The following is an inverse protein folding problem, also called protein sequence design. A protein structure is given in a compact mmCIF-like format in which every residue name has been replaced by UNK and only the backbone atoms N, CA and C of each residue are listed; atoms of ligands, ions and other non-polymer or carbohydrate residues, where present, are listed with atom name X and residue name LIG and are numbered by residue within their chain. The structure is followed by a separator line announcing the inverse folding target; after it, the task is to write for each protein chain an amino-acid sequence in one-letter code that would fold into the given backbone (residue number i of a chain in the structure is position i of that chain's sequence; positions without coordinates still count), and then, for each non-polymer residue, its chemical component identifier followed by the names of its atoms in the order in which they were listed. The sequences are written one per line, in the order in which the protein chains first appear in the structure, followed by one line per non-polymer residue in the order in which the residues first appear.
data_IF_915241453284
#
_entry.id   IF_915241453284
#
_cell.length_a   1.000
_cell.length_b   1.000
_cell.length_c   1.000
_cell.angle_alpha   90.00
_cell.angle_beta   90.00
_cell.angle_gamma   90.00
#
_symmetry.space_group_name_H-M   'P 1'
#
loop_
_entity.id
_entity.type
_entity.pdbx_description
1 polymer ?
#
# COMPACT_ATOMS: atom_id res chain seq x y z
N UNK A 1 -6.10 3.37 10.62
CA UNK A 1 -6.04 2.75 9.62
C UNK A 1 -6.60 3.72 8.68
N UNK A 2 -5.96 3.22 7.01
CA UNK A 2 -7.19 3.66 6.17
C UNK A 2 -8.40 2.95 5.80
N UNK A 3 -9.78 3.91 6.13
CA UNK A 3 -11.12 3.20 6.15
C UNK A 3 -11.74 3.67 5.03
N UNK A 4 -11.21 4.25 4.23
CA UNK A 4 -11.86 4.77 2.89
C UNK A 4 -10.90 5.95 1.68
N UNK A 5 -10.55 5.54 0.79
CA UNK A 5 -9.77 5.72 -0.31
C UNK A 5 -10.67 6.43 -1.76
N UNK A 6 -10.59 7.51 -2.15
CA UNK A 6 -10.85 8.04 -3.07
C UNK A 6 -10.17 8.90 -4.05
N UNK A 7 -10.39 8.62 -5.58
CA UNK A 7 -9.50 9.73 -6.71
C UNK A 7 -10.26 9.84 -7.68
N UNK A 8 -10.14 11.32 -8.21
CA UNK A 8 -10.64 11.46 -9.37
C UNK A 8 -9.38 11.76 -10.48
N UNK A 9 -9.68 11.84 -12.14
CA UNK A 9 -8.96 12.70 -12.71
C UNK A 9 -7.30 12.15 -12.58
N UNK A 10 -7.08 11.00 -11.85
CA UNK A 10 -5.73 10.56 -12.20
C UNK A 10 -5.23 9.65 -13.33
N UNK A 11 -4.29 9.58 -13.81
CA UNK A 11 -4.28 8.65 -15.12
C UNK A 11 -4.83 7.76 -15.91
N UNK A 12 -5.56 6.93 -15.88
CA UNK A 12 -6.90 6.10 -16.32
C UNK A 12 -7.91 6.30 -15.83
N UNK A 13 -8.24 7.00 -14.32
CA UNK A 13 -9.38 7.28 -13.53
C UNK A 13 -9.78 8.88 -14.13
N UNK A 14 -10.83 8.70 -14.99
CA UNK A 14 -11.40 9.97 -15.37
C UNK A 14 -12.38 10.86 -14.32
N UNK A 15 -13.20 9.63 -13.86
CA UNK A 15 -14.37 9.61 -12.65
C UNK A 15 -13.75 9.22 -11.20
N UNK A 16 -14.35 9.89 -11.33
CA UNK A 16 -14.22 9.52 -8.90
C UNK A 16 -14.37 8.15 -8.90
N UNK A 17 -13.35 7.42 -8.18
CA UNK A 17 -13.36 5.93 -8.21
C UNK A 17 -13.46 5.85 -6.43
N UNK A 18 -14.19 5.22 -5.57
CA UNK A 18 -14.36 5.00 -3.91
C UNK A 18 -14.03 3.52 -3.80
N UNK A 19 -12.95 3.55 -2.77
CA UNK A 19 -12.98 2.14 -2.26
C UNK A 19 -13.20 2.56 -0.67
N UNK A 20 -14.47 1.83 -0.45
CA UNK A 20 -14.81 2.02 1.00
C UNK A 20 -14.11 0.62 2.15
N UNK A 21 -13.75 0.69 2.64
CA UNK A 21 -12.84 -0.07 3.76
C UNK A 21 -13.52 -0.25 5.32
N UNK A 22 -14.36 0.64 5.24
CA UNK A 22 -15.20 0.31 6.43
C UNK A 22 -16.98 0.01 6.98
N UNK A 23 -17.18 -0.48 7.92
CA UNK A 23 -18.15 -1.48 8.11
C UNK A 23 -18.21 -2.86 7.03
N UNK A 24 -16.84 -3.58 7.67
CA UNK A 24 -16.90 -4.62 7.40
C UNK A 24 -18.24 -5.85 7.35
N UNK A 25 -18.63 -6.72 6.44
CA UNK A 25 -19.49 -7.68 7.14
C UNK A 25 -19.80 -8.21 7.80
N UNK A 26 -20.79 -9.16 8.69
CA UNK A 26 -20.29 -9.90 10.17
C UNK A 26 -20.22 -11.20 9.53
N UNK A 27 -19.24 -11.81 9.42
CA UNK A 27 -18.61 -12.90 8.67
C UNK A 27 -17.98 -13.24 9.81
N UNK A 28 -18.51 -14.55 10.35
CA UNK A 28 -17.72 -15.45 11.63
C UNK A 28 -16.43 -16.03 11.51
N UNK A 29 -15.98 -16.00 10.14
CA UNK A 29 -15.07 -16.51 9.93
C UNK A 29 -13.21 -15.94 9.37
N UNK A 30 -12.20 -16.10 9.60
CA UNK A 30 -11.36 -14.66 9.18
C UNK A 30 -11.45 -13.61 9.96
N UNK A 31 -11.84 -13.73 11.23
CA UNK A 31 -11.99 -12.36 11.88
C UNK A 31 -10.36 -11.39 12.18
N UNK A 32 -9.42 -12.30 11.55
CA UNK A 32 -7.85 -11.65 11.60
C UNK A 32 -8.04 -10.55 10.42
N UNK A 33 -8.38 -10.68 9.37
CA UNK A 33 -8.38 -9.79 8.10
C UNK A 33 -9.65 -8.67 8.56
N UNK A 34 -10.03 -8.18 9.51
CA UNK A 34 -10.79 -6.97 9.72
C UNK A 34 -10.05 -6.30 11.10
N UNK A 35 -10.18 -5.04 11.24
CA UNK A 35 -9.66 -4.86 12.54
C UNK A 35 -9.98 -3.31 13.14
N UNK A 36 -10.19 -3.29 14.25
CA UNK A 36 -11.17 -2.01 14.23
C UNK A 36 -12.18 -1.50 13.51
N UNK A 37 -13.37 -2.04 12.79
CA UNK A 37 -14.26 -1.72 12.56
C UNK A 37 -13.86 -1.54 10.68
N UNK A 38 -12.30 -1.98 10.20
CA UNK A 38 -11.85 -1.93 8.82
C UNK A 38 -11.41 -3.29 7.80
N UNK A 39 -11.31 -3.39 6.92
CA UNK A 39 -10.84 -4.14 6.39
C UNK A 39 -9.36 -4.43 6.57
N UNK A 40 -8.42 -4.78 7.11
CA UNK A 40 -7.05 -4.86 7.43
C UNK A 40 -6.72 -5.84 6.12
N UNK A 41 -6.86 -6.93 5.55
CA UNK A 41 -6.25 -7.88 4.52
C UNK A 41 -7.40 -8.15 3.26
N UNK A 42 -6.40 -8.06 2.12
CA UNK A 42 -7.16 -7.91 0.90
C UNK A 42 -6.77 -8.19 -0.36
N UNK A 43 -7.32 -8.46 -0.97
CA UNK A 43 -7.15 -8.89 -2.66
C UNK A 43 -8.10 -8.73 -3.49
N UNK A 44 -7.55 -7.62 -4.02
CA UNK A 44 -8.30 -6.68 -5.47
C UNK A 44 -7.89 -7.36 -6.95
N UNK A 45 -8.96 -7.96 -7.43
CA UNK A 45 -8.74 -8.88 -9.15
C UNK A 45 -9.37 -7.55 -9.53
N UNK A 46 -9.36 -8.03 -10.95
CA UNK A 46 -9.40 -7.25 -12.14
C UNK A 46 -8.74 -7.51 -13.46
N UNK A 47 -9.32 -7.15 -14.54
CA UNK A 47 -8.68 -7.56 -15.98
C UNK A 47 -7.27 -6.62 -16.19
N UNK A 48 -7.20 -7.32 -17.40
CA UNK A 48 -5.77 -6.52 -17.63
C UNK A 48 -5.70 -5.12 -17.97
N UNK A 49 -5.33 -4.42 -17.64
CA UNK A 49 -5.68 -2.67 -18.01
C UNK A 49 -6.71 -1.80 -17.03
N UNK A 50 -7.18 -3.02 -16.02
CA UNK A 50 -8.45 -2.14 -15.20
C UNK A 50 -8.28 -1.03 -14.82
N UNK A 51 -6.11 -0.83 -13.86
CA UNK A 51 -5.59 0.10 -14.00
C UNK A 51 -5.11 0.06 -12.11
N UNK A 52 -5.18 -1.47 -11.78
CA UNK A 52 -4.75 -1.99 -10.94
C UNK A 52 -3.41 -1.26 -10.05
N UNK A 53 -2.36 -1.26 -11.01
CA UNK A 53 -1.30 -0.55 -10.41
C UNK A 53 -1.38 0.71 -10.40
N UNK A 54 -1.87 1.84 -11.41
CA UNK A 54 -2.27 3.08 -11.21
C UNK A 54 -3.14 3.07 -10.36
N UNK A 55 -4.18 2.22 -9.41
CA UNK A 55 -4.89 2.45 -8.03
C UNK A 55 -3.85 2.05 -7.04
N UNK A 56 -3.05 1.87 -6.74
CA UNK A 56 -2.11 1.23 -5.37
C UNK A 56 -0.90 2.58 -6.00
N UNK A 57 -0.46 3.24 -7.23
CA UNK A 57 -0.04 4.40 -6.83
C UNK A 57 -0.59 5.79 -6.73
N UNK A 58 -2.14 5.76 -6.92
CA UNK A 58 -2.84 7.08 -6.31
C UNK A 58 -3.38 7.10 -4.74
N UNK A 59 -3.07 5.74 -4.33
CA UNK A 59 -3.52 5.38 -2.66
C UNK A 59 -1.75 5.78 -2.30
N UNK A 60 -0.76 5.49 -2.49
CA UNK A 60 0.79 6.38 -2.51
C UNK A 60 1.11 7.60 -2.79
N UNK A 61 -0.01 8.53 -3.40
CA UNK A 61 0.15 9.99 -3.80
C UNK A 61 0.52 10.78 -2.38
N UNK A 62 -0.27 10.50 -1.41
CA UNK A 62 -0.26 10.78 0.03
C UNK A 62 1.12 10.81 0.46
N UNK A 63 2.32 9.47 0.16
CA UNK A 63 3.20 9.43 0.47
C UNK A 63 4.38 10.56 0.20
N UNK A 64 4.25 10.49 -1.30
CA UNK A 64 4.83 11.94 -1.95
C UNK A 64 4.28 13.17 -1.62
N UNK A 65 3.36 13.28 -1.23
CA UNK A 65 2.78 14.55 -0.34
C UNK A 65 3.14 15.10 0.97
N UNK A 66 2.80 14.17 1.54
CA UNK A 66 3.23 14.26 3.27
C UNK A 66 4.59 13.51 4.01
N UNK A 67 5.49 13.05 3.00
CA UNK A 67 6.94 12.90 3.58
C UNK A 67 7.60 13.40 2.87
N UNK A 68 9.07 12.95 2.90
CA UNK A 68 10.31 12.98 2.26
C UNK A 68 10.88 12.08 1.23
N UNK A 69 9.69 10.91 1.38
CA UNK A 69 10.42 9.89 0.72
C UNK A 69 9.61 9.86 -0.70
N UNK A 70 10.40 9.25 -1.80
CA UNK A 70 9.35 9.46 -3.42
C UNK A 70 9.19 10.34 -3.91
N UNK A 71 10.69 10.91 -4.04
CA UNK A 71 10.28 12.75 -4.64
C UNK A 71 10.65 12.14 -6.40
N UNK A 72 9.95 11.41 -6.92
CA UNK A 72 10.63 11.00 -8.41
C UNK A 72 9.46 12.06 -9.70
N UNK A 73 10.23 13.18 -10.33
CA UNK A 73 9.71 13.85 -10.87
C UNK A 73 9.35 13.41 -11.97
N UNK A 74 9.55 12.33 -12.58
CA UNK A 74 9.10 11.52 -13.63
C UNK A 74 7.71 10.73 -13.32
N UNK A 75 6.99 10.62 -11.59
CA UNK A 75 6.22 10.48 -11.30
C UNK A 75 4.85 11.50 -12.19
N UNK A 76 5.49 12.53 -12.75
CA UNK A 76 4.10 13.64 -12.73
C UNK A 76 4.13 13.69 -14.24
N UNK A 77 5.06 12.97 -14.97
CA UNK A 77 5.15 13.21 -16.72
C UNK A 77 3.49 12.32 -17.05
N UNK A 78 2.38 11.50 -16.28
CA UNK A 78 1.57 10.98 -16.61
C UNK A 78 0.43 10.76 -15.53
N UNK A 79 0.18 11.76 -14.82
CA UNK A 79 -0.37 12.22 -13.48
C UNK A 79 -1.82 12.30 -13.62
N UNK A 80 -2.10 13.75 -14.69
CA UNK A 80 -3.49 13.75 -14.58
C UNK A 80 -3.93 12.20 -15.88
N UNK A 81 -5.44 12.77 -15.84
CA UNK A 81 -5.94 11.74 -16.88
C UNK A 81 -5.95 12.19 -18.50
N UNK A 82 -5.83 11.92 -19.41
CA UNK A 82 -5.81 12.74 -20.86
C UNK A 82 -7.05 13.24 -21.05
N UNK A 83 -8.53 12.59 -20.61
CA UNK A 83 -10.02 13.05 -21.04
C UNK A 83 -9.66 14.65 -20.14
N UNK A 84 -9.49 14.22 -18.96
CA UNK A 84 -9.58 15.76 -17.45
C UNK A 84 -8.51 16.57 -17.36
N UNK A 85 -7.54 16.35 -18.37
CA UNK A 85 -6.16 16.80 -18.64
C UNK A 85 -6.28 18.58 -17.89
N UNK A 86 -6.90 19.37 -17.99
CA UNK A 86 -7.18 20.86 -17.25
C UNK A 86 -7.90 20.60 -16.19
N UNK A 87 -8.04 19.15 -15.47
CA UNK A 87 -8.85 19.85 -14.30
C UNK A 87 -7.81 18.99 -13.45
N UNK A 88 -7.88 19.14 -11.55
CA UNK A 88 -6.83 19.17 -10.94
C UNK A 88 -7.13 17.76 -10.66
N UNK A 89 -5.99 16.90 -10.14
CA UNK A 89 -6.24 15.49 -9.61
C UNK A 89 -6.63 15.77 -8.01
N UNK A 90 -7.87 14.72 -8.09
CA UNK A 90 -8.27 14.71 -6.72
C UNK A 90 -8.11 13.54 -5.24
N UNK A 91 -7.72 13.86 -4.33
CA UNK A 91 -7.50 12.67 -3.63
C UNK A 91 -8.09 12.81 -2.23
N UNK A 92 -9.09 11.71 -1.61
CA UNK A 92 -9.88 11.75 -0.20
C UNK A 92 -9.33 10.96 0.12
N UNK A 93 -9.41 10.74 1.71
CA UNK A 93 -8.57 9.70 2.64
C UNK A 93 -9.29 9.78 3.94
N UNK A 94 -10.02 8.76 4.30
CA UNK A 94 -10.39 9.15 5.91
C UNK A 94 -9.40 8.01 6.47
N UNK A 95 -8.96 8.28 7.66
CA UNK A 95 -7.74 7.15 8.08
C UNK A 95 -9.20 7.35 9.44
N UNK A 96 -8.92 5.81 10.23
CA UNK A 96 -9.26 6.05 11.68
C UNK A 96 -8.23 5.83 12.46
N UNK A 97 -7.62 6.32 13.50
CA UNK A 97 -6.96 6.11 14.12
C UNK A 97 -6.82 6.06 16.26
N UNK A 98 -7.77 4.83 16.29
CA UNK A 98 -7.83 4.16 17.92
C UNK A 98 -9.28 5.36 18.07
N UNK A 99 -10.22 5.31 17.26
CA UNK A 99 -11.61 5.87 16.74
C UNK A 99 -12.03 7.86 16.69
N UNK A 100 -10.51 8.38 16.67
CA UNK A 100 -10.40 9.36 16.32
C UNK A 100 -10.49 9.24 14.43
N UNK A 101 -11.46 9.92 14.27
CA UNK A 101 -11.40 10.15 12.63
C UNK A 101 -10.93 11.12 11.87
N UNK A 102 -10.04 10.85 10.95
CA UNK A 102 -8.95 12.14 10.22
C UNK A 102 -9.90 12.08 8.88
N UNK A 103 -10.06 13.03 8.30
CA UNK A 103 -10.45 13.43 6.80
C UNK A 103 -9.37 13.93 6.70
N UNK A 104 -8.50 13.70 5.51
CA UNK A 104 -7.84 14.31 4.33
C UNK A 104 -8.18 14.02 3.08
N UNK A 105 -8.32 15.37 2.48
CA UNK A 105 -8.35 15.75 1.09
C UNK A 105 -7.60 16.84 0.58
N UNK A 106 -7.16 16.80 -1.34
CA UNK A 106 -6.07 17.42 -1.76
C UNK A 106 -6.12 18.05 -2.96
N UNK A 107 -6.31 18.62 -3.81
CA UNK A 107 -6.12 18.41 -5.09
C UNK A 107 -4.67 18.92 -5.85
N UNK A 108 -4.33 18.56 -6.57
CA UNK A 108 -2.78 18.77 -7.45
C UNK A 108 -2.95 19.36 -9.19
N UNK A 109 -2.29 20.06 -9.59
CA UNK A 109 -2.41 20.20 -11.21
C UNK A 109 -0.72 19.70 -11.05
N UNK A 110 -0.46 18.62 -12.17
CA UNK A 110 1.03 18.61 -12.89
C UNK A 110 0.97 19.92 -13.78
N UNK A 111 2.32 20.43 -13.51
CA UNK A 111 2.75 21.14 -13.84
C UNK A 111 5.09 21.17 -14.34
N UNK A 112 5.10 21.10 -15.12
CA UNK A 112 6.12 20.29 -15.80
C UNK A 112 6.51 19.18 -14.71
N UNK A 113 7.14 19.11 -14.33
CA UNK A 113 7.39 17.59 -13.02
C UNK A 113 7.39 18.32 -11.75
N UNK A 114 6.62 18.74 -11.03
CA UNK A 114 5.97 19.03 -9.80
C UNK A 114 4.58 18.54 -10.20
N UNK A 115 3.94 18.52 -8.79
CA UNK A 115 2.29 18.67 -8.41
C UNK A 115 2.34 19.94 -7.52
N UNK A 116 1.59 20.89 -7.46
CA UNK A 116 1.35 22.48 -7.69
C UNK A 116 -0.10 21.59 -7.00
N UNK A 117 -0.42 22.12 -5.07
CA UNK A 117 -1.31 22.30 -4.55
C UNK A 117 -2.32 23.37 -4.73
N UNK A 118 -3.67 22.68 -5.22
CA UNK A 118 -4.71 23.74 -5.47
C UNK A 118 -5.46 23.58 -4.31
N UNK A 119 -5.58 22.75 -3.90
CA UNK A 119 -6.95 22.32 -2.41
C UNK A 119 -6.50 21.91 -1.41
N UNK A 120 -6.63 21.85 -0.23
CA UNK A 120 -5.85 21.18 0.97
C UNK A 120 -7.15 21.21 2.33
N UNK A 121 -7.63 20.18 2.12
CA UNK A 121 -8.69 20.20 3.46
C UNK A 121 -8.30 19.18 4.19
N UNK A 122 -8.56 19.46 5.26
CA UNK A 122 -8.27 18.33 6.74
C UNK A 122 -9.17 18.37 7.88
N UNK A 123 -10.24 17.38 7.94
CA UNK A 123 -10.56 17.66 9.27
C UNK A 123 -10.58 16.29 10.34
N UNK A 124 -10.84 16.98 11.26
CA UNK A 124 -10.45 15.77 12.79
C UNK A 124 -11.85 16.01 13.41
N UNK A 125 -12.45 14.46 13.56
CA UNK A 125 -13.82 14.09 14.33
C UNK A 125 -15.13 15.10 13.69
N UNK A 126 -14.65 15.41 12.54
CA UNK A 126 -15.92 16.52 11.55
C UNK A 126 -15.72 17.67 11.99
N UNK A 127 -14.59 18.11 12.32
CA UNK A 127 -14.08 19.37 12.78
C UNK A 127 -12.74 19.75 11.77
N UNK A 128 -13.38 21.18 10.99
CA UNK A 128 -12.09 21.71 9.90
C UNK A 128 -11.47 22.05 10.57
N UNK A 129 -10.27 21.85 10.61
CA UNK A 129 -8.95 22.20 11.11
C UNK A 129 -7.87 22.76 10.13
N UNK A 130 -8.34 22.54 8.94
CA UNK A 130 -7.30 23.19 8.01
C UNK A 130 -7.95 23.62 7.07
N UNK A 131 -8.17 24.57 5.97
CA UNK A 131 -8.60 24.33 4.58
C UNK A 131 -7.83 25.56 3.71
N UNK A 132 -7.21 24.77 2.81
CA UNK A 132 -6.75 25.96 1.49
C UNK A 132 -7.74 25.59 0.42
N UNK A 133 -8.17 26.96 -0.47
CA UNK A 133 -8.85 27.06 -1.77
C UNK A 133 -7.95 28.32 -2.30
N UNK A 134 -7.46 28.00 -3.73
CA UNK A 134 -6.84 29.08 -3.95
C UNK A 134 -5.81 29.69 -2.92
N UNK A 135 -6.28 30.79 -3.20
CA UNK A 135 -5.56 31.87 -2.22
C UNK A 135 -6.03 32.41 -0.63
N UNK A 136 -7.32 31.75 -0.19
CA UNK A 136 -7.64 31.35 1.15
C UNK A 136 -7.01 30.35 1.67
N UNK A 137 -6.84 30.46 3.02
CA UNK A 137 -6.24 29.51 4.18
C UNK A 137 -6.94 29.83 5.52
N UNK A 138 -7.39 28.80 5.80
CA UNK A 138 -7.99 28.83 6.94
C UNK A 138 -7.29 27.68 8.10
N UNK A 139 -6.55 28.10 9.14
CA UNK A 139 -6.06 27.16 9.69
C UNK A 139 -6.66 27.61 11.39
N UNK A 140 -6.83 26.23 12.28
CA UNK A 140 -7.79 26.21 13.56
C UNK A 140 -7.09 27.10 14.36
N UNK A 141 -7.41 27.90 15.11
CA UNK A 141 -6.63 28.41 16.28
C UNK A 141 -5.45 27.67 17.11
N UNK A 142 -6.07 25.92 17.81
CA UNK A 142 -5.45 25.37 17.99
C UNK A 142 -4.12 25.40 17.98
N UNK A 143 -3.45 25.21 16.33
CA UNK A 143 -2.11 25.60 16.23
C UNK A 143 -1.29 26.54 16.77
N UNK A 144 -1.73 27.56 17.14
CA UNK A 144 -1.28 29.01 17.37
C UNK A 144 -0.80 29.54 16.25
N UNK A 145 -1.02 29.57 15.60
CA UNK A 145 -0.34 30.95 14.19
C UNK A 145 -0.57 31.95 14.49
N UNK A 146 0.26 32.60 14.33
CA UNK A 146 -0.15 33.81 14.14
C UNK A 146 -0.96 34.61 12.28
N UNK A 147 -1.58 35.45 12.64
CA UNK A 147 -1.95 35.84 10.81
C UNK A 147 -0.70 36.35 9.82
N UNK A 148 -0.02 37.20 11.00
CA UNK A 148 1.57 37.06 9.72
C UNK A 148 2.33 35.66 9.42
N UNK A 149 1.99 34.66 10.07
CA UNK A 149 2.46 33.41 9.47
C UNK A 149 1.36 32.69 8.59
N UNK A 150 0.49 32.98 9.25
CA UNK A 150 -0.56 32.49 8.22
C UNK A 150 -0.90 33.22 6.86
N UNK A 151 -0.49 34.62 6.64
CA UNK A 151 0.33 35.36 5.44
C UNK A 151 1.42 34.69 5.03
N UNK A 152 2.35 34.54 5.71
CA UNK A 152 3.53 34.56 4.58
C UNK A 152 3.89 32.45 4.35
N UNK A 153 2.28 31.84 4.97
CA UNK A 153 2.02 30.32 3.99
C UNK A 153 1.06 30.43 2.67
N UNK A 154 0.12 31.26 2.56
CA UNK A 154 -0.46 31.91 1.60
C UNK A 154 0.50 31.40 -0.03
N UNK A 155 1.50 32.71 0.44
CA UNK A 155 2.66 32.66 -1.12
C UNK A 155 3.29 31.62 -1.03
N UNK A 156 3.68 30.47 0.00
CA UNK A 156 3.96 29.04 -0.27
C UNK A 156 2.97 27.76 -0.65
N UNK A 157 1.91 28.28 -0.17
CA UNK A 157 0.90 26.77 -0.16
C UNK A 157 0.42 26.08 -1.63
N UNK A 158 0.89 26.58 -2.76
CA UNK A 158 0.97 25.79 -4.06
C UNK A 158 1.98 25.02 -3.81
N UNK A 159 3.25 24.99 -3.31
CA UNK A 159 4.29 24.40 -3.45
C UNK A 159 4.79 23.26 -1.88
N UNK A 160 3.83 23.64 -1.20
CA UNK A 160 4.09 23.05 0.50
C UNK A 160 2.92 22.87 0.69
N UNK A 161 2.42 21.04 1.27
CA UNK A 161 1.47 21.22 1.92
C UNK A 161 1.58 22.09 3.12
N UNK A 162 -0.02 22.18 4.17
CA UNK A 162 0.17 23.10 5.13
C UNK A 162 0.20 22.19 6.25
N UNK A 163 -0.42 20.33 5.92
CA UNK A 163 -0.49 19.76 6.85
C UNK A 163 1.28 19.52 7.28
N UNK A 164 1.88 19.41 6.03
CA UNK A 164 2.84 19.08 6.73
C UNK A 164 4.20 20.41 7.09
N UNK A 165 3.84 21.61 7.10
CA UNK A 165 4.06 22.38 7.70
C UNK A 165 3.70 22.81 9.33
N UNK A 166 2.48 22.21 9.53
CA UNK A 166 2.14 21.84 10.93
C UNK A 166 2.83 21.18 11.40
N UNK A 167 2.78 19.67 10.96
CA UNK A 167 3.92 18.75 11.21
C UNK A 167 5.13 18.97 11.64
N UNK A 168 5.99 20.03 10.93
CA UNK A 168 7.03 20.61 11.29
C UNK A 168 7.83 21.75 12.09
N UNK A 169 6.55 22.93 11.93
CA UNK A 169 6.60 23.90 12.32
C UNK A 169 6.44 24.08 14.10
N UNK A 170 4.68 23.20 14.46
CA UNK A 170 3.95 23.02 15.06
C UNK A 170 4.30 22.45 16.25
N UNK A 171 4.73 22.40 17.67
CA UNK A 171 4.92 21.34 18.97
C UNK A 171 3.51 20.64 18.85
N UNK A 172 3.53 20.07 18.21
CA UNK A 172 2.11 19.02 19.01
C UNK A 172 2.32 17.91 19.87
N UNK A 173 1.01 17.91 20.67
CA UNK A 173 1.76 16.46 21.14
C UNK A 173 1.43 14.85 20.74
N UNK A 174 2.33 14.22 21.48
CA UNK A 174 2.30 13.13 20.94
C UNK A 174 1.03 12.04 20.61
N UNK A 175 0.23 12.47 21.03
CA UNK A 175 -1.24 11.58 21.08
C UNK A 175 -2.14 12.38 19.87
N UNK A 176 -1.43 13.51 19.36
CA UNK A 176 -2.31 14.14 18.14
C UNK A 176 -2.63 13.58 17.11
N UNK A 177 -3.82 13.41 16.50
CA UNK A 177 -4.12 12.96 15.33
C UNK A 177 -3.09 13.08 14.16
N UNK A 178 -2.85 14.38 13.91
CA UNK A 178 -1.46 14.88 12.52
C UNK A 178 -0.44 13.88 13.02
N UNK A 179 0.43 13.71 14.18
CA UNK A 179 1.32 12.90 14.48
C UNK A 179 0.89 11.27 14.28
N UNK A 180 -0.44 10.54 14.16
CA UNK A 180 -0.82 9.63 13.96
C UNK A 180 -0.68 9.40 12.31
N UNK A 181 -1.44 10.19 11.73
CA UNK A 181 -1.43 10.39 10.35
C UNK A 181 0.09 10.69 9.69
N UNK A 182 0.68 11.54 9.77
CA UNK A 182 2.17 11.39 9.56
C UNK A 182 3.13 10.00 9.95
N UNK A 183 2.74 9.34 11.12
CA UNK A 183 3.83 8.18 11.64
C UNK A 183 2.76 7.18 10.34
N UNK A 184 1.73 7.23 10.06
CA UNK A 184 1.22 6.09 9.38
C UNK A 184 1.73 6.25 7.40
N UNK A 185 1.45 7.18 7.20
CA UNK A 185 2.77 7.69 6.12
C UNK A 185 3.70 7.37 5.72
N UNK A 186 4.85 7.98 6.68
CA UNK A 186 5.72 7.53 6.86
C UNK A 186 6.06 5.56 6.65
N UNK A 187 5.29 5.34 7.07
CA UNK A 187 5.30 3.91 7.28
C UNK A 187 4.78 2.70 6.05
N UNK A 188 4.02 3.53 5.43
CA UNK A 188 4.01 3.05 4.26
C UNK A 188 4.77 2.17 3.18
N UNK A 189 4.08 1.06 2.75
CA UNK A 189 4.96 0.76 1.44
C UNK A 189 4.09 -0.13 0.10
N UNK A 190 4.65 0.55 -0.70
CA UNK A 190 4.23 -0.22 -1.72
C UNK A 190 5.45 -0.99 -3.11
N UNK A 191 5.01 -1.94 -3.24
CA UNK A 191 5.99 -2.68 -3.84
C UNK A 191 5.26 -3.42 -4.99
N UNK A 192 6.34 -3.64 -6.06
CA UNK A 192 5.91 -3.42 -7.68
C UNK A 192 6.47 -4.85 -7.86
N UNK A 193 5.99 -6.20 -7.94
CA UNK A 193 6.74 -6.92 -8.29
C UNK A 193 7.58 -7.53 -10.07
N UNK A 194 6.56 -6.71 -10.93
CA UNK A 194 7.17 -6.77 -12.24
C UNK A 194 8.05 -5.90 -12.65
N UNK A 195 7.61 -4.66 -11.48
CA UNK A 195 8.22 -3.34 -11.86
C UNK A 195 9.69 -3.05 -11.93
N UNK A 196 10.78 -3.79 -12.23
CA UNK A 196 12.13 -3.41 -11.57
C UNK A 196 12.11 -4.05 -10.04
N UNK A 197 11.34 -4.58 -9.59
CA UNK A 197 11.24 -5.03 -8.11
C UNK A 197 11.40 -3.73 -7.39
N UNK A 198 10.33 -2.76 -7.87
CA UNK A 198 10.96 -1.21 -6.96
C UNK A 198 9.90 -1.21 -5.91
N UNK A 199 9.90 -0.52 -5.20
CA UNK A 199 9.40 -0.50 -3.78
C UNK A 199 9.39 0.80 -3.54
N UNK A 200 8.25 1.73 -2.53
CA UNK A 200 8.15 2.89 -2.25
C UNK A 200 7.56 2.94 -1.23
N UNK A 201 8.26 4.24 -0.77
CA UNK A 201 7.87 4.49 1.08
C UNK A 201 8.98 3.40 1.76
N UNK A 202 8.63 3.24 3.05
CA UNK A 202 9.17 2.74 4.31
C UNK A 202 10.55 3.01 4.40
N UNK A 203 11.41 2.14 3.56
CA UNK A 203 12.89 2.68 3.51
C UNK A 203 13.34 2.97 1.80
N UNK A 204 14.36 4.10 1.53
CA UNK A 204 14.63 4.42 0.85
C UNK A 204 16.31 3.72 0.18
N UNK A 205 16.34 3.17 -1.11
CA UNK A 205 17.67 2.40 -1.49
C UNK A 205 17.42 0.85 -1.96
N UNK A 206 18.39 0.40 -2.46
CA UNK A 206 18.14 -0.86 -2.52
C UNK A 206 19.28 -1.31 -1.62
N UNK A 207 18.89 -1.99 -0.86
CA UNK A 207 19.46 -2.72 0.25
C UNK A 207 19.89 -4.15 -0.19
N UNK A 208 21.45 -4.57 -0.20
CA UNK A 208 21.70 -5.82 -0.47
C UNK A 208 21.01 -6.97 0.33
N UNK A 209 19.75 -7.64 0.13
CA UNK A 209 19.40 -8.54 0.34
C UNK A 209 20.17 -9.38 0.73
N UNK A 210 21.34 -10.10 0.65
CA UNK A 210 21.91 -11.32 1.27
C UNK A 210 22.87 -10.43 2.41
N UNK A 211 23.22 -9.07 2.27
CA UNK A 211 24.19 -8.34 3.39
C UNK A 211 22.81 -8.40 4.44
N UNK A 212 21.87 -7.96 4.73
CA UNK A 212 21.12 -8.21 5.50
C UNK A 212 20.85 -9.66 6.02
N UNK A 213 20.79 -10.18 5.09
CA UNK A 213 20.69 -11.78 5.95
C UNK A 213 21.36 -12.75 6.65
N UNK A 214 22.66 -11.69 6.24
CA UNK A 214 24.00 -12.00 6.72
C UNK A 214 24.21 -11.17 8.17
N UNK A 215 23.79 -9.85 8.01
CA UNK A 215 24.18 -9.10 9.47
C UNK A 215 23.29 -9.27 10.92
N UNK A 216 22.28 -9.69 9.97
CA UNK A 216 21.11 -10.42 11.23
C UNK A 216 21.56 -11.68 11.52
N UNK A 217 22.40 -12.80 11.01
CA UNK A 217 22.21 -14.19 11.15
C UNK A 217 20.83 -15.11 10.92
N UNK A 218 20.32 -14.46 9.38
CA UNK A 218 19.72 -14.75 9.30
C UNK A 218 19.32 -16.17 7.69
N UNK A 219 20.71 -16.67 7.66
CA UNK A 219 20.40 -17.34 6.40
C UNK A 219 19.64 -19.18 6.97
N UNK A 220 19.98 -19.32 8.22
CA UNK A 220 19.69 -20.94 8.44
C UNK A 220 17.64 -20.62 8.65
N UNK A 221 17.58 -19.63 9.05
CA UNK A 221 16.20 -19.02 8.71
C UNK A 221 15.57 -19.24 7.35
N UNK A 222 16.16 -18.31 6.71
CA UNK A 222 16.16 -18.43 5.34
C UNK A 222 16.07 -19.40 4.47
N UNK A 223 16.93 -20.15 5.33
CA UNK A 223 16.90 -21.49 3.98
C UNK A 223 15.83 -21.99 4.51
N UNK A 224 15.26 -22.23 5.92
CA UNK A 224 13.98 -22.87 6.32
C UNK A 224 12.46 -22.44 5.95
N UNK A 225 12.59 -21.31 5.79
CA UNK A 225 11.42 -20.02 4.66
C UNK A 225 11.76 -21.10 3.42
N UNK A 226 12.54 -21.06 2.50
CA UNK A 226 12.42 -21.15 1.47
C UNK A 226 12.22 -22.95 0.96
N UNK A 227 12.65 -23.77 2.59
CA UNK A 227 11.72 -25.24 2.06
C UNK A 227 10.50 -25.45 2.56
N UNK A 228 9.84 -24.34 3.36
CA UNK A 228 8.88 -24.55 3.76
C UNK A 228 7.79 -23.88 2.93
N UNK A 229 7.75 -23.07 2.10
CA UNK A 229 7.39 -22.13 1.32
C UNK A 229 7.07 -22.86 -0.05
N UNK A 230 8.70 -23.26 -0.81
CA UNK A 230 8.54 -23.67 -1.91
C UNK A 230 9.52 -25.47 -2.24
N UNK A 231 9.47 -25.95 -1.25
CA UNK A 231 10.03 -26.77 -1.25
C UNK A 231 11.20 -27.15 -1.11
N UNK A 232 12.08 -26.13 -1.79
CA UNK A 232 13.61 -25.71 -2.34
C UNK A 232 14.47 -26.10 -1.01
N UNK A 233 15.69 -27.20 -0.92
CA UNK A 233 16.66 -26.98 0.31
C UNK A 233 17.73 -26.66 0.00
N UNK A 234 18.45 -25.19 0.18
CA UNK A 234 19.47 -24.47 0.50
C UNK A 234 20.18 -24.70 1.61
N UNK A 235 21.34 -25.22 1.62
CA UNK A 235 22.08 -25.16 2.92
C UNK A 235 23.14 -24.58 2.51
N UNK A 236 23.16 -23.31 3.49
CA UNK A 236 24.33 -22.03 3.29
C UNK A 236 25.39 -22.38 3.72
N UNK A 237 26.37 -21.85 3.30
CA UNK A 237 27.50 -22.24 3.55
C UNK A 237 28.32 -21.04 4.98
N UNK A 238 28.81 -21.70 6.50
CA UNK A 238 29.34 -20.71 7.32
C UNK A 238 29.78 -19.43 7.05
N UNK A 239 29.05 -18.41 7.42
CA UNK A 239 29.97 -16.88 6.97
C UNK A 239 31.11 -16.38 7.62
N UNK A 240 31.86 -15.75 6.51
CA UNK A 240 33.34 -15.17 6.93
C UNK A 240 33.33 -14.00 7.32
N UNK A 241 33.93 -13.80 8.04
CA UNK A 241 34.24 -12.28 8.40
C UNK A 241 34.17 -11.62 7.28
N UNK A 242 33.62 -10.58 6.97
CA UNK A 242 33.62 -9.73 5.75
C UNK A 242 32.43 -10.01 4.71
N UNK A 243 32.20 -11.18 4.44
CA UNK A 243 31.03 -11.68 3.67
C UNK A 243 30.22 -10.92 3.32
N UNK A 244 29.32 -10.92 2.28
CA UNK A 244 28.26 -10.08 1.85
C UNK A 244 27.69 -10.81 0.69
N UNK A 245 27.88 -11.53 0.33
CA UNK A 245 27.05 -12.74 -0.38
C UNK A 245 26.88 -13.83 0.84
N UNK A 246 25.56 -14.71 0.19
CA UNK A 246 25.57 -15.77 0.44
C UNK A 246 26.38 -17.07 -0.38
N UNK A 247 26.43 -18.05 0.29
CA UNK A 247 26.60 -18.88 -0.48
C UNK A 247 26.35 -21.05 -0.60
N UNK A 248 26.14 -21.04 -1.61
CA UNK A 248 25.22 -22.68 -1.37
C UNK A 248 26.62 -23.84 -1.29
N UNK A 249 26.39 -24.79 0.06
CA UNK A 249 26.87 -25.49 -0.46
C UNK A 249 26.35 -26.52 -1.58
N UNK A 250 27.23 -26.78 -2.45
CA UNK A 250 27.14 -28.10 -3.62
C UNK A 250 27.56 -29.30 -4.01
N UNK A 251 27.31 -30.11 -2.95
CA UNK A 251 28.58 -31.27 -2.79
C UNK A 251 29.89 -30.75 -2.03
N UNK A 252 30.88 -30.70 -2.80
CA UNK A 252 32.04 -29.99 -2.29
C UNK A 252 32.46 -28.56 -2.62
N UNK A 253 31.30 -28.20 -3.03
CA UNK A 253 31.97 -26.67 -3.73
C UNK A 253 30.61 -25.60 -3.25
N UNK A 254 31.58 -24.28 -3.07
CA UNK A 254 30.57 -23.15 -2.58
C UNK A 254 30.39 -22.47 -3.88
N UNK A 255 29.05 -21.82 -3.67
CA UNK A 255 28.59 -21.40 -5.34
C UNK A 255 27.74 -19.89 -4.67
N UNK A 256 28.36 -19.12 -5.39
CA UNK A 256 27.08 -17.92 -4.83
C UNK A 256 25.51 -18.08 -5.22
N UNK A 257 24.96 -17.56 -3.96
CA UNK A 257 23.34 -17.66 -3.95
C UNK A 257 22.56 -17.01 -5.65
N UNK A 258 22.80 -16.07 -5.90
CA UNK A 258 22.73 -15.42 -6.95
C UNK A 258 22.68 -16.19 -7.90
N UNK A 259 23.84 -16.94 -8.28
CA UNK A 259 24.30 -17.97 -9.60
C UNK A 259 23.20 -19.19 -9.45
N UNK A 260 23.01 -19.78 -8.45
CA UNK A 260 22.20 -21.40 -8.36
C UNK A 260 20.48 -20.94 -8.18
N UNK A 261 20.08 -19.72 -7.74
CA UNK A 261 18.88 -19.52 -7.79
C UNK A 261 18.08 -19.01 -9.01
N UNK A 262 16.98 -19.32 -8.91
CA UNK A 262 15.85 -18.85 -10.25
C UNK A 262 15.38 -17.67 -9.86
N UNK A 263 14.86 -17.77 -10.90
CA UNK A 263 14.30 -15.96 -10.60
C UNK A 263 12.90 -16.18 -9.36
N UNK A 264 12.26 -16.80 -9.71
CA UNK A 264 11.21 -16.91 -8.57
C UNK A 264 11.89 -17.14 -7.18
N UNK A 265 12.72 -18.10 -7.29
CA UNK A 265 13.97 -17.69 -5.65
C UNK A 265 14.21 -16.82 -5.51
N UNK A 266 15.04 -15.92 -6.22
CA UNK A 266 14.96 -14.43 -5.91
C UNK A 266 13.82 -13.45 -5.20
N UNK A 267 12.88 -13.89 -6.37
CA UNK A 267 11.48 -13.33 -5.49
C UNK A 267 11.03 -13.85 -4.07
N UNK A 268 11.38 -14.76 -4.16
CA UNK A 268 11.32 -15.15 -2.64
C UNK A 268 11.80 -14.97 -1.93
N UNK A 269 13.23 -14.67 -1.98
CA UNK A 269 14.20 -13.98 -1.02
C UNK A 269 13.79 -12.18 -0.83
N UNK A 270 13.86 -11.71 -1.65
CA UNK A 270 13.20 -10.12 -1.83
C UNK A 270 11.54 -10.51 -0.90
N UNK A 271 10.99 -11.55 -0.96
CA UNK A 271 9.84 -11.28 -0.09
C UNK A 271 9.58 -11.79 1.36
N UNK A 272 11.07 -12.83 1.37
CA UNK A 272 11.36 -13.11 2.57
C UNK A 272 12.34 -11.83 3.50
N UNK A 273 12.91 -10.63 2.99
CA UNK A 273 13.02 -9.48 3.38
C UNK A 273 12.37 -8.51 3.86
N UNK A 274 10.97 -8.64 3.05
CA UNK A 274 9.73 -7.75 3.12
C UNK A 274 9.10 -8.61 4.47
N UNK A 275 8.71 -9.51 4.30
CA UNK A 275 8.30 -10.42 5.62
C UNK A 275 9.06 -9.82 6.71
N UNK A 276 10.64 -9.85 7.02
CA UNK A 276 11.19 -9.31 8.36
C UNK A 276 10.88 -7.68 8.56
N UNK A 277 10.95 -6.93 7.46
CA UNK A 277 10.76 -5.73 6.98
C UNK A 277 9.78 -4.87 7.84
N UNK A 278 8.20 -6.07 7.22
CA UNK A 278 7.14 -5.27 7.39
C UNK A 278 6.57 -4.84 8.62
N UNK A 279 7.36 -5.35 9.83
CA UNK A 279 6.91 -5.44 11.18
C UNK A 279 6.19 -4.23 11.53
N UNK A 280 6.66 -3.00 10.78
CA UNK A 280 6.39 -1.40 11.12
C UNK A 280 5.46 -0.45 10.30
N UNK A 281 5.34 -1.62 9.04
CA UNK A 281 4.54 -1.10 8.41
C UNK A 281 3.60 -0.52 8.70
N UNK A 282 2.37 0.34 8.52
CA UNK A 282 1.16 0.69 8.56
C UNK A 282 0.26 0.17 7.66
N UNK A 283 0.60 0.52 6.28
CA UNK A 283 -0.17 0.44 4.83
C UNK A 283 0.66 -0.71 4.05
N UNK A 284 0.38 -1.93 3.58
CA UNK A 284 1.44 -2.36 2.30
C UNK A 284 0.50 -3.06 1.45
N UNK A 285 0.94 -2.48 0.19
CA UNK A 285 -0.02 -2.69 -1.25
C UNK A 285 0.88 -3.58 -1.94
N UNK A 286 1.29 -4.41 -2.18
CA UNK A 286 1.81 -5.56 -2.95
C UNK A 286 1.27 -5.70 -4.78
N UNK A 287 1.75 -5.16 -5.78
CA UNK A 287 1.14 -5.01 -6.92
C UNK A 287 1.89 -5.83 -7.88
N UNK A 288 0.75 -7.32 -8.49
CA UNK A 288 0.84 -8.15 -9.17
C UNK A 288 2.19 -9.13 -8.37
N UNK A 289 1.51 -9.66 -7.07
CA UNK A 289 2.09 -10.23 -6.32
C UNK A 289 2.39 -11.70 -6.52
N UNK A 290 1.93 -12.18 -7.36
CA UNK A 290 1.51 -13.84 -7.94
C UNK A 290 2.26 -13.58 -9.52
N UNK A 291 2.99 -12.67 -9.46
CA UNK A 291 3.49 -12.66 -11.22
C UNK A 291 5.13 -13.80 -11.08
N UNK A 292 5.64 -14.17 -10.13
CA UNK A 292 6.99 -15.43 -10.42
C UNK A 292 6.01 -16.19 -9.71
N UNK A 293 5.28 -16.81 -9.29
CA UNK A 293 4.57 -17.96 -8.41
C UNK A 293 3.69 -18.96 -9.43
N UNK A 294 3.36 -20.33 -8.84
CA UNK A 294 2.55 -20.93 -8.85
C UNK A 294 1.42 -20.98 -7.95
N UNK A 295 0.50 -21.22 -8.34
CA UNK A 295 -0.90 -21.00 -7.10
C UNK A 295 -0.90 -21.76 -6.14
N UNK A 296 -0.02 -22.77 -5.65
CA UNK A 296 0.08 -23.03 -4.43
C UNK A 296 1.10 -22.75 -3.48
N UNK A 297 2.33 -21.69 -4.21
CA UNK A 297 3.25 -20.84 -3.46
C UNK A 297 2.11 -19.77 -3.51
N UNK A 298 1.59 -19.05 -4.22
CA UNK A 298 1.36 -17.93 -4.19
C UNK A 298 -0.01 -17.78 -2.62
N UNK A 299 -0.80 -19.02 -2.78
CA UNK A 299 -0.97 -19.25 -1.88
C UNK A 299 -1.00 -19.48 -0.05
N UNK A 300 0.67 -19.84 -0.23
CA UNK A 300 1.56 -20.14 1.28
C UNK A 300 1.89 -18.80 1.21
N UNK A 301 1.82 -18.39 0.51
CA UNK A 301 3.13 -16.82 0.69
C UNK A 301 1.52 -15.87 1.08
N UNK A 302 0.75 -15.88 0.68
CA UNK A 302 -0.46 -14.82 1.17
C UNK A 302 -0.73 -15.47 2.11
N UNK A 303 -1.17 -16.60 2.87
CA UNK A 303 -1.15 -16.77 4.33
C UNK A 303 -0.52 -15.99 5.36
N UNK A 304 0.66 -16.55 4.76
CA UNK A 304 1.90 -15.84 6.09
C UNK A 304 1.66 -14.38 5.47
N UNK A 305 1.77 -13.68 4.29
CA UNK A 305 2.01 -11.90 4.64
C UNK A 305 0.17 -11.91 5.25
N UNK A 306 -0.74 -12.18 5.52
CA UNK A 306 -2.17 -11.55 5.85
C UNK A 306 -2.33 -12.23 7.62
N UNK A 307 -0.87 -12.92 8.25
CA UNK A 307 -0.49 -12.83 9.57
C UNK A 307 -0.06 -11.52 10.28
N UNK A 308 0.59 -10.74 9.08
CA UNK A 308 0.99 -9.34 9.71
C UNK A 308 0.07 -8.32 10.46
N UNK A 309 0.41 -7.44 11.44
CA UNK A 309 -0.06 -6.22 11.79
C UNK A 309 -0.80 -5.49 10.75
N UNK A 310 0.21 -5.59 9.80
CA UNK A 310 0.22 -4.22 8.46
C UNK A 310 -1.37 -4.11 7.71
N UNK A 311 -2.28 -3.32 7.63
CA UNK A 311 -3.24 -3.20 6.55
C UNK A 311 -2.49 -3.77 5.22
N UNK A 312 -2.92 -4.33 5.20
CA UNK A 312 -2.09 -5.25 3.63
C UNK A 312 -3.23 -5.61 2.75
N UNK A 313 -2.83 -5.02 1.56
CA UNK A 313 -3.53 -5.42 -0.04
C UNK A 313 -2.37 -5.64 -1.06
N UNK A 314 -3.42 -7.09 -1.95
CA UNK A 314 -1.94 -7.62 -2.80
C UNK A 314 -2.95 -7.37 -4.47
N UNK A 315 -2.44 -7.08 -5.74
CA UNK A 315 -3.24 -7.57 -6.88
C UNK A 315 -2.95 -8.89 -7.48
N UNK A 316 -3.80 -9.25 -8.00
CA UNK A 316 -3.74 -10.63 -8.80
C UNK A 316 -4.52 -11.13 -9.77
N UNK A 317 -4.09 -11.73 -10.70
CA UNK A 317 -5.17 -12.20 -11.74
C UNK A 317 -5.35 -13.78 -11.12
N UNK A 318 -4.54 -14.25 -10.01
CA UNK A 318 -4.71 -15.81 -9.77
C UNK A 318 -6.01 -15.93 -8.66
N UNK A 319 -7.02 -16.40 -9.84
CA UNK A 319 -8.44 -17.26 -8.82
C UNK A 319 -8.67 -17.83 -8.06
N UNK A 320 -7.58 -18.92 -8.35
CA UNK A 320 -6.82 -19.71 -6.98
C UNK A 320 -6.95 -18.96 -5.64
N UNK A 321 -6.48 -17.99 -5.32
CA UNK A 321 -6.36 -17.04 -4.00
C UNK A 321 -8.07 -16.89 -3.66
N UNK A 322 -9.05 -17.23 -4.39
CA UNK A 322 -10.40 -16.58 -4.47
C UNK A 322 -11.14 -17.82 -3.36
N UNK A 323 -10.65 -17.77 -2.51
CA UNK A 323 -10.86 -18.88 -1.25
C UNK A 323 -11.36 -18.22 0.05
N UNK A 324 -11.97 -18.85 1.12
CA UNK A 324 -12.78 -18.10 2.27
C UNK A 324 -11.68 -18.94 3.44
N UNK A 325 -11.24 -19.50 2.67
CA UNK A 325 -9.87 -20.39 3.94
C UNK A 325 -8.39 -19.29 3.74
N UNK A 326 -8.46 -18.72 3.07
CA UNK A 326 -7.53 -17.15 3.02
C UNK A 326 -8.46 -15.85 3.61
N UNK A 327 -9.38 -15.63 2.71
CA UNK A 327 -9.78 -14.40 3.39
C UNK A 327 -11.64 -14.63 3.70
N UNK A 328 -12.22 -13.78 3.65
CA UNK A 328 -13.59 -13.43 4.11
C UNK A 328 -14.00 -12.83 3.18
N UNK A 329 -15.36 -13.22 2.15
CA UNK A 329 -16.34 -12.50 0.81
C UNK A 329 -15.80 -10.94 0.94
N UNK A 330 -15.78 -10.10 1.93
CA UNK A 330 -15.94 -8.93 2.06
C UNK A 330 -14.15 -8.09 1.90
N UNK A 331 -13.62 -9.14 1.96
CA UNK A 331 -12.04 -8.89 1.72
C UNK A 331 -11.23 -9.19 0.34
N UNK A 332 -12.11 -9.34 -0.25
CA UNK A 332 -12.03 -10.26 -1.93
C UNK A 332 -12.40 -8.45 -3.12
N UNK A 333 -11.86 -7.43 -3.91
CA UNK A 333 -12.44 -6.76 -4.24
C UNK A 333 -11.92 -6.75 -5.41
N UNK A 334 -13.31 -6.72 -6.45
CA UNK A 334 -13.23 -6.59 -8.20
C UNK A 334 -13.07 -4.80 -8.90
N UNK A 335 -11.72 -4.80 -9.23
CA UNK A 335 -11.67 -3.29 -9.93
C UNK A 335 -12.26 -3.51 -11.41
N UNK A 336 -12.89 -2.85 -11.76
CA UNK A 336 -13.07 -2.91 -13.30
C UNK A 336 -13.96 -1.29 -13.84
N UNK A 337 -13.88 -1.49 -15.08
CA UNK A 337 -14.72 -0.13 -15.53
C UNK A 337 -14.55 1.05 -14.69
N UNK A 338 -13.87 1.80 -13.68
CA UNK A 338 -13.21 3.12 -13.06
C UNK A 338 -14.46 2.61 -11.31
N UNK A 339 -14.17 1.34 -11.05
CA UNK A 339 -15.51 1.05 -10.02
C UNK A 339 -14.37 -0.11 -9.31
N UNK A 340 -14.69 0.17 -8.03
CA UNK A 340 -14.03 -1.06 -6.44
C UNK A 340 -14.64 -1.40 -6.10
N UNK A 341 -15.40 -2.48 -6.04
CA UNK A 341 -16.58 -3.10 -4.96
C UNK A 341 -16.30 -4.41 -4.44
N UNK A 342 -16.44 -4.47 -3.36
CA UNK A 342 -16.20 -6.21 -2.53
C UNK A 342 -16.95 -7.15 -3.38
N UNK A 343 -16.48 -8.67 -3.12
CA UNK A 343 -17.27 -9.17 -3.98
C UNK A 343 -18.67 -9.69 -3.46
N UNK A 344 -18.88 -9.22 -2.02
CA UNK A 344 -19.89 -9.42 -1.40
C UNK A 344 -21.15 -8.70 -1.37
N UNK A 345 -20.74 -7.36 -2.30
CA UNK A 345 -21.53 -6.33 -2.65
C UNK A 345 -22.13 -6.70 -4.01
N UNK A 346 -21.61 -7.40 -4.90
CA UNK A 346 -21.75 -7.71 -6.32
C UNK A 346 -22.63 -8.76 -6.46
N UNK A 347 -23.63 -9.15 -5.54
CA UNK A 347 -24.60 -10.31 -5.18
C UNK A 347 -24.93 -10.99 -4.35
N UNK A 348 -26.93 -10.75 -4.51
CA UNK A 348 -27.95 -10.77 -3.22
C UNK A 348 -27.44 -12.15 -2.80
N UNK A 349 -26.68 -12.97 -3.16
CA UNK A 349 -26.58 -14.36 -2.61
C UNK A 349 -25.86 -13.86 -1.13
N UNK A 350 -26.62 -14.62 -0.08
CA UNK A 350 -25.55 -14.71 0.87
C UNK A 350 -24.08 -15.62 0.67
N UNK A 351 -23.10 -15.02 0.97
CA UNK A 351 -22.08 -15.99 0.82
C UNK A 351 -21.54 -16.70 2.07
N UNK A 352 -21.27 -17.73 2.01
CA UNK A 352 -20.74 -18.76 3.58
C UNK A 352 -19.61 -19.31 2.85
N UNK A 353 -19.22 -19.68 4.02
CA UNK A 353 -17.49 -20.31 4.37
C UNK A 353 -17.66 -21.65 3.28
N UNK A 354 -18.82 -22.27 3.16
CA UNK A 354 -18.70 -23.45 2.39
C UNK A 354 -18.77 -23.40 0.70
N UNK A 355 -18.51 -21.79 0.40
CA UNK A 355 -18.87 -21.14 -0.94
C UNK A 355 -17.72 -21.76 -1.80
N UNK A 356 -17.57 -21.85 -2.79
CA UNK A 356 -16.37 -22.06 -3.73
C UNK A 356 -16.77 -20.45 -4.39
N UNK A 357 -15.44 -19.42 -3.86
CA UNK A 357 -16.08 -18.00 -4.64
C UNK A 357 -15.25 -18.70 -6.50
N UNK A 358 -14.46 -19.18 -6.52
CA UNK A 358 -13.74 -19.55 -7.39
C UNK A 358 -14.48 -19.47 -8.79
N UNK A 359 -15.61 -20.51 -8.31
CA UNK A 359 -16.47 -21.05 -9.25
C UNK A 359 -17.84 -19.92 -9.21
N UNK A 360 -17.50 -19.25 -8.21
CA UNK A 360 -18.87 -18.56 -8.39
C UNK A 360 -18.44 -17.25 -9.65
N UNK A 361 -17.34 -16.50 -9.22
CA UNK A 361 -16.17 -15.81 -10.16
C UNK A 361 -16.22 -16.35 -11.32
N UNK A 362 -15.99 -17.42 -11.73
CA UNK A 362 -15.76 -18.19 -13.21
C UNK A 362 -16.91 -18.08 -13.95
N UNK A 363 -17.95 -18.04 -12.80
CA UNK A 363 -19.46 -18.34 -13.17
C UNK A 363 -20.32 -17.39 -13.48
N UNK A 364 -19.33 -16.00 -13.35
CA UNK A 364 -20.29 -14.63 -13.80
C UNK A 364 -21.19 -14.23 -12.36
N UNK A 365 -20.92 -14.48 -11.93
CA UNK A 365 -21.85 -14.52 -10.19
C UNK A 365 -21.38 -12.93 -9.49
N UNK A 366 -20.49 -12.57 -9.61
CA UNK A 366 -20.27 -11.14 -9.57
C UNK A 366 -19.73 -10.50 -10.54
N UNK A 367 -21.22 -9.45 -10.87
CA UNK A 367 -20.96 -8.84 -11.86
C UNK A 367 -21.05 -6.94 -11.58
N UNK A 368 -19.55 -6.69 -12.00
CA UNK A 368 -19.72 -5.09 -12.24
C UNK A 368 -20.62 -4.08 -13.74
#
# INVERSE_FOLDING_TARGET
MLTKFAVKNYRGFNDRIEWNLSNPSNYSFNSNAVKNGAVKNGIIYGPNGSGKSNFGLAIFDIANHLSHKWKKPDYYLNYTCAIGYEQPVEFEYTFNFKGCIVNYNYSKVASELKGLIITELLNIDGNEVLRKDGDSLFVAPEFGLTDAAISNLKDSANNISIVNYLLSAVPLAKDHPLISLRDFVENMLFFRSLDNREFIGLKEGGSNIEEYIIRNNLADDFSAYLKEVSGQDYTFAPIAQGENMLYCIMGKVKIPFQMVASTGTKNLELQYYWLKEMGNASFVFIDEFDAFYHHELSYKISKRLFKSDSQLFVTTHDTFLLSNDLLRPDCFFILKDNQIHAICDLTDKELRFGHNLEKLYRGGTFNL
#
